data_IF_213157481669
#
_entry.id   IF_213157481669
#
_cell.length_a   1.000
_cell.length_b   1.000
_cell.length_c   1.000
_cell.angle_alpha   90.00
_cell.angle_beta   90.00
_cell.angle_gamma   90.00
#
_symmetry.space_group_name_H-M   'P 1'
#
loop_
_entity.id
_entity.type
_entity.pdbx_description
1 polymer ?
#
# COMPACT_ATOMS: atom_id res chain seq x y z
N UNK A 1 -9.60 -2.96 8.22
CA UNK A 1 -9.42 -3.32 9.91
C UNK A 1 -8.27 -4.51 9.53
N UNK A 2 -7.28 -4.59 10.42
CA UNK A 2 -6.27 -5.79 10.30
C UNK A 2 -6.06 -6.65 11.30
N UNK A 3 -7.75 -6.47 12.54
CA UNK A 3 -7.56 -7.76 13.71
C UNK A 3 -7.87 -9.07 13.19
N UNK A 4 -8.20 -9.46 12.31
CA UNK A 4 -8.52 -10.38 11.08
C UNK A 4 -7.08 -11.51 10.87
N UNK A 5 -6.38 -10.34 10.65
CA UNK A 5 -4.84 -11.07 9.59
C UNK A 5 -3.98 -10.79 11.18
N UNK A 6 -4.10 -11.01 11.95
CA UNK A 6 -3.19 -10.47 13.51
C UNK A 6 -2.12 -9.76 12.77
N UNK A 7 -2.23 -8.73 12.27
CA UNK A 7 -0.80 -7.95 11.75
C UNK A 7 -1.38 -6.39 12.50
N UNK A 8 -0.17 -5.73 12.88
CA UNK A 8 -0.44 -4.56 13.40
C UNK A 8 -0.51 -3.45 11.88
N UNK A 9 -0.71 -2.23 12.52
CA UNK A 9 -1.29 -0.93 11.65
C UNK A 9 0.52 -0.52 11.31
N UNK A 10 1.09 -0.69 12.37
CA UNK A 10 2.73 -0.44 12.46
C UNK A 10 3.76 -1.75 10.99
N UNK A 11 3.09 -2.87 11.50
CA UNK A 11 3.60 -3.87 10.50
C UNK A 11 2.96 -3.98 9.11
N UNK A 12 1.94 -3.62 9.02
CA UNK A 12 1.19 -3.65 7.25
C UNK A 12 1.47 -2.25 6.71
N UNK A 13 1.90 -1.29 7.51
CA UNK A 13 2.61 -0.24 6.82
C UNK A 13 4.08 -0.06 6.61
N UNK A 14 5.00 -0.89 6.77
CA UNK A 14 6.35 -1.01 6.89
C UNK A 14 6.74 -2.40 5.72
N UNK A 15 5.72 -3.19 6.00
CA UNK A 15 5.53 -4.11 4.74
C UNK A 15 5.23 -3.77 3.37
N UNK A 16 4.04 -3.00 3.36
CA UNK A 16 3.93 -2.01 2.31
C UNK A 16 4.51 -1.07 1.53
N UNK A 17 5.34 -0.49 2.47
CA UNK A 17 6.08 0.87 2.47
C UNK A 17 7.39 0.10 1.37
N UNK A 18 8.16 -1.07 1.96
CA UNK A 18 8.86 -1.95 1.19
C UNK A 18 8.62 -2.74 -0.33
N UNK A 19 7.35 -3.08 -0.31
CA UNK A 19 6.54 -3.18 -1.53
C UNK A 19 6.28 -2.31 -2.72
N UNK A 20 6.92 -0.93 -2.26
CA UNK A 20 6.85 0.44 -2.63
C UNK A 20 4.97 1.01 -2.66
N UNK A 21 4.43 0.81 -1.61
CA UNK A 21 3.34 0.97 -1.68
C UNK A 21 2.89 1.91 -0.53
N UNK A 22 3.06 3.36 -0.53
CA UNK A 22 2.80 4.26 1.27
C UNK A 22 1.27 4.10 1.24
N UNK A 23 1.03 3.87 2.66
CA UNK A 23 -0.11 3.74 3.17
C UNK A 23 -0.01 4.79 4.96
N UNK A 24 -0.77 4.70 5.42
CA UNK A 24 -1.14 5.15 6.76
C UNK A 24 -1.48 4.43 7.78
N UNK A 25 -0.71 3.87 8.52
CA UNK A 25 -1.11 3.13 9.82
C UNK A 25 -1.92 4.10 10.60
N UNK A 26 -3.36 3.74 11.18
CA UNK A 26 -4.49 4.44 11.54
C UNK A 26 -5.19 3.58 12.72
N UNK A 27 -5.72 4.44 13.84
CA UNK A 27 -6.74 3.40 14.47
C UNK A 27 -8.00 3.26 13.94
N UNK A 28 -8.77 1.83 14.19
CA UNK A 28 -10.08 1.11 14.11
C UNK A 28 -10.81 1.56 15.37
N UNK A 29 -12.51 1.61 15.13
CA UNK A 29 -13.41 1.88 16.08
C UNK A 29 -12.67 0.66 17.33
N UNK A 30 -12.66 1.11 18.52
CA UNK A 30 -12.24 0.34 19.57
C UNK A 30 -10.90 -0.18 19.47
N UNK A 31 -9.94 0.25 18.87
CA UNK A 31 -8.83 -0.13 19.03
C UNK A 31 -8.16 -0.48 20.30
N UNK A 32 -7.82 -1.79 20.51
CA UNK A 32 -7.04 -2.09 21.73
C UNK A 32 -5.46 -1.87 21.75
N UNK A 33 -4.83 -1.26 20.71
CA UNK A 33 -3.50 -1.45 20.81
C UNK A 33 -3.42 -0.33 20.43
N UNK A 34 -1.91 0.24 20.93
CA UNK A 34 -1.30 1.83 21.35
C UNK A 34 -1.34 2.53 19.93
N UNK A 35 -1.70 3.72 19.51
CA UNK A 35 -1.65 4.98 18.60
C UNK A 35 -0.22 4.73 17.77
N UNK A 36 1.01 4.13 18.65
CA UNK A 36 2.20 3.65 17.77
C UNK A 36 1.99 2.70 16.91
N UNK A 37 0.97 1.71 17.30
CA UNK A 37 1.21 0.02 16.51
C UNK A 37 0.17 0.27 15.70
N UNK A 38 -1.31 0.72 16.34
CA UNK A 38 -2.77 0.55 15.70
C UNK A 38 -2.93 -0.65 15.30
N UNK A 39 -4.58 -0.70 14.58
CA UNK A 39 -4.90 -2.32 14.26
C UNK A 39 -5.67 -2.42 12.96
N UNK A 40 -4.97 -1.43 12.22
CA UNK A 40 -5.80 -0.47 10.65
C UNK A 40 -4.31 0.12 10.19
N UNK A 41 -4.99 0.00 9.09
CA UNK A 41 -4.18 1.15 7.87
C UNK A 41 -5.45 2.19 7.00
N UNK A 42 -4.77 2.96 6.61
CA UNK A 42 -5.83 4.01 5.75
C UNK A 42 -5.65 3.99 4.49
N UNK A 43 -6.47 3.60 3.58
CA UNK A 43 -5.82 4.31 1.63
C UNK A 43 -6.79 5.36 1.39
N UNK A 44 -6.48 6.38 0.39
CA UNK A 44 -7.17 7.07 -0.43
C UNK A 44 -6.77 7.05 -1.58
N UNK A 45 -7.50 7.03 -2.56
CA UNK A 45 -7.22 7.12 -4.12
C UNK A 45 -6.73 8.59 -4.62
N UNK A 46 -7.02 9.70 -4.03
CA UNK A 46 -7.01 10.74 -4.89
C UNK A 46 -5.39 10.83 -5.50
N UNK A 47 -4.53 10.66 -4.78
CA UNK A 47 -3.06 10.80 -5.65
C UNK A 47 -3.05 10.04 -6.69
N UNK A 48 -3.67 9.23 -6.98
CA UNK A 48 -3.45 7.88 -7.51
C UNK A 48 -4.38 8.61 -9.42
N UNK A 49 -5.56 8.63 -8.71
CA UNK A 49 -6.68 8.96 -9.84
C UNK A 49 -6.32 11.02 -10.37
N UNK A 50 -5.64 11.49 -9.74
CA UNK A 50 -4.94 12.57 -10.58
C UNK A 50 -4.14 12.52 -10.97
N UNK A 51 -3.27 11.38 -10.99
CA UNK A 51 -2.07 10.69 -11.95
C UNK A 51 -2.89 10.20 -13.32
N UNK A 52 -4.05 9.84 -13.11
CA UNK A 52 -4.84 9.18 -13.90
C UNK A 52 -5.28 7.93 -13.91
N UNK A 53 -4.75 7.19 -13.36
CA UNK A 53 -5.07 5.73 -12.86
C UNK A 53 -6.37 5.74 -12.66
N UNK A 54 -6.95 4.81 -13.04
CA UNK A 54 -8.45 4.18 -13.27
C UNK A 54 -8.83 2.88 -12.33
N UNK A 55 -9.74 2.41 -12.45
CA UNK A 55 -10.58 1.25 -11.71
C UNK A 55 -9.76 -0.36 -12.08
N UNK A 56 -8.75 -0.31 -13.58
CA UNK A 56 -8.15 -1.57 -13.45
C UNK A 56 -6.54 -1.07 -12.54
N UNK A 57 -6.19 -0.14 -12.71
CA UNK A 57 -4.66 -0.21 -12.19
C UNK A 57 -5.08 -0.38 -10.35
N UNK A 58 -6.35 0.25 -9.60
CA UNK A 58 -6.97 -0.09 -8.58
C UNK A 58 -7.27 -1.82 -8.28
N UNK A 59 -7.18 -2.26 -9.00
CA UNK A 59 -8.03 -3.85 -8.65
C UNK A 59 -6.67 -4.48 -8.40
N UNK A 60 -5.33 -4.16 -9.39
CA UNK A 60 -4.31 -4.34 -9.38
C UNK A 60 -3.39 -4.02 -7.97
N UNK A 61 -3.72 -2.85 -7.71
CA UNK A 61 -3.34 -2.56 -6.21
C UNK A 61 -3.63 -3.30 -5.19
N UNK A 62 -4.98 -3.51 -4.98
CA UNK A 62 -5.67 -3.95 -4.42
C UNK A 62 -5.14 -5.51 -3.89
N UNK A 63 -5.08 -5.85 -5.28
CA UNK A 63 -4.43 -7.35 -5.36
C UNK A 63 -3.05 -7.65 -4.83
N UNK A 64 -2.01 -6.37 -4.90
CA UNK A 64 -0.90 -6.27 -4.18
C UNK A 64 -1.04 -5.83 -2.39
N UNK A 65 -1.63 -5.20 -2.47
CA UNK A 65 -1.89 -4.80 -0.97
C UNK A 65 -2.34 -6.09 0.17
N UNK A 66 -3.53 -7.17 -0.59
CA UNK A 66 -3.77 -8.01 -0.17
C UNK A 66 -3.05 -8.90 0.18
N UNK A 67 -1.98 -9.26 -1.03
CA UNK A 67 -0.71 -10.28 -1.14
C UNK A 67 0.15 -9.88 -0.06
N UNK A 68 0.57 -8.58 -0.02
CA UNK A 68 1.92 -8.38 1.19
C UNK A 68 1.11 -8.68 2.61
N UNK A 69 -0.12 -7.70 2.70
CA UNK A 69 -0.64 -8.22 4.21
C UNK A 69 -0.79 -9.26 4.58
N UNK A 70 -1.02 -10.62 3.57
CA UNK A 70 -1.18 -11.79 4.08
C UNK A 70 0.28 -12.79 3.88
N UNK A 71 1.23 -12.02 3.79
CA UNK A 71 2.62 -12.28 3.59
C UNK A 71 3.79 -11.58 3.93
N UNK A 72 3.46 -10.83 5.38
CA UNK A 72 4.50 -9.51 5.64
C UNK A 72 5.74 -9.32 5.77
N UNK A 73 6.58 -10.67 5.78
CA UNK A 73 7.24 -11.12 6.04
C UNK A 73 8.42 -11.88 4.98
N UNK A 74 7.42 -12.08 3.76
CA UNK A 74 7.96 -12.82 2.91
C UNK A 74 8.78 -12.17 1.42
N UNK A 75 9.92 -11.27 1.96
CA UNK A 75 11.20 -10.77 0.96
C UNK A 75 11.16 -10.64 -0.55
N UNK A 76 10.61 -12.15 -0.78
CA UNK A 76 10.81 -12.32 -2.36
C UNK A 76 9.72 -11.64 -2.87
N UNK A 77 8.56 -12.04 -1.88
CA UNK A 77 7.16 -11.40 -2.68
C UNK A 77 6.64 -10.05 -3.00
N UNK A 78 7.65 -9.28 -1.10
CA UNK A 78 7.40 -8.16 -1.72
C UNK A 78 8.50 -7.47 -2.22
N UNK A 79 9.49 -8.35 -2.88
CA UNK A 79 10.49 -7.47 -4.04
C UNK A 79 9.55 -7.44 -5.20
N UNK A 80 9.11 -8.47 -5.27
CA UNK A 80 8.10 -9.27 -6.76
C UNK A 80 7.36 -7.92 -7.24
N UNK A 81 6.54 -7.77 -5.81
CA UNK A 81 5.76 -6.48 -5.94
C UNK A 81 6.44 -5.50 -6.02
N UNK A 82 7.26 -5.06 -5.65
CA UNK A 82 7.76 -3.69 -5.73
C UNK A 82 7.84 -3.52 -7.32
N UNK A 83 8.55 -4.73 -7.89
CA UNK A 83 8.84 -4.27 -9.43
C UNK A 83 7.81 -4.28 -10.09
N UNK A 84 6.55 -5.11 -9.69
CA UNK A 84 5.11 -4.62 -10.18
C UNK A 84 4.46 -3.32 -10.21
N UNK A 85 4.86 -2.71 -9.03
CA UNK A 85 4.57 -0.91 -8.56
C UNK A 85 5.15 -0.24 -9.10
N UNK A 86 6.84 -0.22 -9.47
CA UNK A 86 7.71 0.77 -9.98
C UNK A 86 7.49 0.57 -11.58
N UNK A 87 7.02 -0.96 -12.27
CA UNK A 87 6.65 -0.57 -13.71
C UNK A 87 5.08 -0.31 -14.28
N UNK A 88 4.24 -0.43 -13.14
CA UNK A 88 3.36 0.22 -12.93
C UNK A 88 3.31 1.82 -12.92
N UNK A 89 4.30 2.61 -12.12
CA UNK A 89 4.04 4.10 -11.81
C UNK A 89 5.06 4.43 -13.16
N UNK A 90 5.67 3.80 -13.95
CA UNK A 90 6.51 4.43 -15.39
C UNK A 90 5.42 4.60 -16.06
N UNK A 91 3.90 3.91 -16.35
CA UNK A 91 3.00 4.58 -17.02
C UNK A 91 2.29 6.02 -16.42
N UNK A 92 2.53 6.30 -15.48
CA UNK A 92 2.10 7.77 -14.79
C UNK A 92 2.65 8.90 -14.51
N UNK A 93 3.70 9.19 -15.00
CA UNK A 93 4.70 10.25 -14.77
C UNK A 93 3.89 11.28 -14.44
N UNK A 94 4.36 12.13 -13.29
CA UNK A 94 3.82 13.28 -12.52
C UNK A 94 4.07 14.90 -13.40
N UNK A 95 5.48 14.99 -13.99
CA UNK A 95 5.81 15.55 -13.97
C UNK A 95 6.28 15.46 -15.51
N UNK A 96 5.46 15.47 -16.76
CA UNK A 96 5.79 15.22 -18.16
C UNK A 96 6.29 16.80 -18.63
N UNK A 97 6.00 17.74 -18.48
CA UNK A 97 6.19 19.33 -18.44
C UNK A 97 8.21 19.55 -18.00
N UNK A 98 8.43 18.69 -17.07
CA UNK A 98 10.18 18.67 -16.77
C UNK A 98 10.94 18.16 -17.15
N UNK A 99 10.49 16.89 -18.13
CA UNK A 99 11.46 16.02 -18.59
C UNK A 99 11.48 16.32 -20.45
N UNK A 100 11.58 17.59 -20.61
CA UNK A 100 11.97 18.63 -21.73
C UNK A 100 12.63 20.02 -21.25
#
# INVERSE_FOLDING_TARGET
DLRDKDITGKKAEAALERAGITVNKNMVPFDTRSPFITSGIRIGVPALTTRGMKENEMKAIGGWISKVLYHPDDEKLIADVRAQVEELCKNFLIYQDFLE
#
